data_IF_890661573544
#
_entry.id   IF_890661573544
#
_cell.length_a   1.000
_cell.length_b   1.000
_cell.length_c   1.000
_cell.angle_alpha   90.00
_cell.angle_beta   90.00
_cell.angle_gamma   90.00
#
_symmetry.space_group_name_H-M   'P 1'
#
loop_
_entity.id
_entity.type
_entity.pdbx_description
1 polymer ?
#
# COMPACT_ATOMS: atom_id res chain seq x y z
N UNK A 1 39.00 20.77 14.15
CA UNK A 1 37.65 21.01 14.89
C UNK A 1 36.97 22.04 14.09
N UNK A 2 35.64 21.70 13.71
CA UNK A 2 34.62 22.52 13.46
C UNK A 2 34.33 22.90 11.93
N UNK A 3 33.47 22.66 10.96
CA UNK A 3 31.96 22.54 11.29
C UNK A 3 31.41 24.03 10.79
N UNK A 4 30.59 24.35 9.45
CA UNK A 4 29.49 24.55 9.37
C UNK A 4 28.64 24.23 8.38
N UNK A 5 27.55 23.75 8.19
CA UNK A 5 26.55 23.20 7.19
C UNK A 5 25.89 24.73 6.98
N UNK A 6 25.56 24.84 5.96
CA UNK A 6 24.69 25.86 5.38
C UNK A 6 24.00 25.29 3.88
N UNK A 7 22.94 24.19 3.67
CA UNK A 7 22.68 23.79 2.91
C UNK A 7 21.25 25.28 2.67
N UNK A 8 21.53 25.67 1.85
CA UNK A 8 20.55 26.92 1.61
C UNK A 8 19.43 26.02 0.73
N UNK A 9 17.96 26.36 0.84
CA UNK A 9 16.44 26.99 -0.03
C UNK A 9 15.37 27.18 0.63
N UNK A 10 15.19 28.18 1.35
CA UNK A 10 13.87 27.89 1.34
C UNK A 10 12.35 27.43 0.43
N UNK A 11 11.74 27.08 0.42
CA UNK A 11 11.06 26.41 -0.73
C UNK A 11 9.87 27.67 -1.10
N UNK A 12 10.20 28.27 -2.25
CA UNK A 12 9.10 29.34 -2.71
C UNK A 12 8.47 28.91 -3.60
N UNK A 13 6.87 28.54 -3.22
CA UNK A 13 5.50 27.76 -4.14
C UNK A 13 5.51 28.64 -5.22
N UNK A 14 5.70 28.64 -6.35
CA UNK A 14 5.50 29.95 -7.27
C UNK A 14 4.11 29.00 -7.72
N UNK A 15 3.18 29.76 -7.69
CA UNK A 15 1.93 29.91 -8.35
C UNK A 15 1.74 29.37 -10.02
N UNK A 16 1.78 28.42 -10.36
CA UNK A 16 2.03 27.71 -12.09
C UNK A 16 0.51 28.03 -12.24
N UNK A 17 -0.30 28.64 -13.52
CA UNK A 17 -0.91 28.93 -13.95
C UNK A 17 -1.18 27.50 -15.33
N UNK A 18 -2.89 26.84 -15.28
CA UNK A 18 -3.14 25.78 -15.66
C UNK A 18 -2.94 25.86 -17.44
N UNK A 19 -1.99 24.69 -17.62
CA UNK A 19 -2.14 24.27 -19.18
C UNK A 19 -0.82 23.42 -19.67
N UNK A 20 -0.82 21.94 -19.17
CA UNK A 20 0.24 21.16 -19.80
C UNK A 20 -0.04 20.39 -18.75
N UNK A 21 -0.74 18.99 -19.91
CA UNK A 21 -0.97 17.77 -19.21
C UNK A 21 0.02 17.14 -19.89
N UNK A 22 0.96 16.45 -19.16
CA UNK A 22 1.97 15.59 -18.95
C UNK A 22 1.79 14.30 -18.95
N UNK A 23 2.04 13.37 -19.70
CA UNK A 23 1.30 11.87 -19.41
C UNK A 23 2.20 11.41 -18.36
N UNK A 24 3.11 11.89 -17.81
CA UNK A 24 3.59 11.75 -15.96
C UNK A 24 2.78 12.28 -14.75
N UNK A 25 0.91 12.37 -15.10
CA UNK A 25 0.32 12.79 -13.56
C UNK A 25 0.38 11.20 -13.07
N UNK A 26 0.93 10.37 -12.84
CA UNK A 26 0.52 9.35 -11.98
C UNK A 26 -0.05 10.06 -10.82
N UNK A 27 -0.27 11.26 -10.57
CA UNK A 27 -0.46 12.08 -9.40
C UNK A 27 -2.16 11.96 -10.33
N UNK A 28 -3.05 11.89 -11.01
CA UNK A 28 -4.38 11.94 -11.07
C UNK A 28 -4.75 10.49 -11.53
N UNK A 29 -3.94 9.46 -11.67
CA UNK A 29 -4.30 7.97 -11.06
C UNK A 29 -4.21 7.79 -10.14
N UNK A 30 -3.16 8.08 -9.28
CA UNK A 30 -3.59 7.98 -7.72
C UNK A 30 -4.45 9.01 -7.01
N UNK A 31 -4.68 10.52 -7.44
CA UNK A 31 -5.66 11.00 -7.23
C UNK A 31 -7.51 10.89 -7.54
N UNK A 32 -7.36 9.70 -8.43
CA UNK A 32 -8.96 8.76 -8.87
C UNK A 32 -9.25 8.43 -7.99
N UNK A 33 -10.12 8.67 -7.01
CA UNK A 33 -11.22 8.04 -6.19
C UNK A 33 -10.46 7.00 -4.55
N UNK A 34 -8.36 6.57 -5.35
CA UNK A 34 -8.54 5.56 -3.91
C UNK A 34 -7.76 6.64 -2.77
N UNK A 35 -7.32 8.26 -2.98
CA UNK A 35 -6.75 8.49 -1.32
C UNK A 35 -7.97 9.19 -0.97
N UNK A 36 -9.41 9.64 -1.48
CA UNK A 36 -10.32 10.19 -0.86
C UNK A 36 -11.18 9.18 -0.32
N UNK A 37 -11.21 7.80 -0.92
CA UNK A 37 -12.45 7.10 -0.04
C UNK A 37 -12.23 6.58 0.93
N UNK A 38 -13.01 6.79 1.99
CA UNK A 38 -12.29 6.63 3.59
C UNK A 38 -12.40 4.89 3.79
N UNK A 39 -10.82 4.36 4.12
CA UNK A 39 -10.90 3.44 4.56
C UNK A 39 -11.18 3.45 5.47
N UNK A 40 -12.76 2.23 5.81
CA UNK A 40 -12.69 1.70 7.07
C UNK A 40 -11.72 0.61 7.62
N UNK A 41 -11.41 0.88 8.97
CA UNK A 41 -10.92 -0.36 9.16
C UNK A 41 -12.04 -1.20 10.04
N UNK A 42 -11.46 -2.42 9.03
CA UNK A 42 -12.53 -3.64 9.21
C UNK A 42 -11.94 -5.01 9.55
N UNK A 43 -12.27 -5.56 11.02
CA UNK A 43 -11.53 -6.92 11.00
C UNK A 43 -12.36 -8.06 10.24
N UNK A 44 -11.30 -8.35 9.20
CA UNK A 44 -11.86 -9.73 8.03
C UNK A 44 -11.12 -10.64 8.24
N UNK A 45 -11.60 -11.91 8.47
CA UNK A 45 -11.11 -13.22 8.44
C UNK A 45 -10.16 -13.49 6.83
N UNK A 46 -8.77 -13.74 7.53
CA UNK A 46 -7.67 -14.05 6.30
C UNK A 46 -8.00 -14.52 5.34
N UNK A 47 -8.94 -16.02 5.63
CA UNK A 47 -9.67 -17.19 4.73
C UNK A 47 -10.63 -16.27 3.86
N UNK A 48 -11.29 -14.97 3.98
CA UNK A 48 -12.20 -14.56 2.95
C UNK A 48 -11.67 -13.56 2.37
N UNK A 49 -10.19 -13.38 2.06
CA UNK A 49 -8.85 -12.51 1.73
C UNK A 49 -8.50 -13.03 0.38
N UNK A 50 -8.69 -13.27 -0.87
CA UNK A 50 -8.04 -13.45 -1.99
C UNK A 50 -6.93 -12.64 -2.28
N UNK A 51 -5.96 -13.48 -3.04
CA UNK A 51 -4.87 -12.97 -3.24
C UNK A 51 -5.54 -12.28 -4.76
N UNK A 52 -4.47 -11.07 -5.32
CA UNK A 52 -4.60 -10.19 -6.23
C UNK A 52 -4.46 -11.24 -7.66
N UNK A 53 -5.50 -10.87 -8.98
CA UNK A 53 -5.03 -12.16 -9.71
C UNK A 53 -4.07 -11.26 -10.84
N UNK A 54 -3.83 -10.45 -10.45
CA UNK A 54 -3.08 -9.09 -11.40
C UNK A 54 -1.64 -9.31 -10.83
N UNK A 55 -1.12 -10.27 -9.73
CA UNK A 55 0.32 -10.21 -9.13
C UNK A 55 1.34 -11.32 -10.37
N UNK A 56 2.05 -10.09 -11.05
CA UNK A 56 2.98 -10.28 -11.53
C UNK A 56 4.36 -11.30 -11.23
N UNK A 57 4.28 -10.37 -9.57
CA UNK A 57 5.48 -11.32 -8.56
C UNK A 57 5.29 -12.59 -8.19
N UNK A 58 5.42 -13.67 -9.27
CA UNK A 58 5.24 -15.22 -8.36
C UNK A 58 6.71 -15.19 -7.37
N UNK A 59 7.43 -15.02 -7.31
CA UNK A 59 8.65 -15.30 -6.20
C UNK A 59 8.26 -14.31 -4.94
N UNK A 60 8.60 -14.61 -3.68
CA UNK A 60 8.04 -14.09 -2.60
C UNK A 60 9.13 -14.76 -1.22
N UNK A 61 10.54 -14.08 -1.06
CA UNK A 61 11.32 -14.74 -0.15
C UNK A 61 11.23 -13.99 1.04
N UNK A 62 11.67 -14.89 2.03
CA UNK A 62 11.84 -14.34 3.62
C UNK A 62 10.17 -14.25 4.27
N UNK A 63 8.90 -14.94 3.83
CA UNK A 63 7.69 -15.16 4.56
C UNK A 63 7.60 -15.59 5.88
N UNK A 64 8.68 -16.73 5.75
CA UNK A 64 8.57 -17.48 7.61
C UNK A 64 9.16 -16.36 7.95
N UNK A 65 10.44 -16.06 7.86
CA UNK A 65 10.57 -14.87 9.08
C UNK A 65 9.89 -13.57 9.15
N UNK A 66 8.90 -13.25 8.32
CA UNK A 66 7.72 -12.18 8.41
C UNK A 66 6.89 -12.66 9.07
N UNK A 67 6.33 -14.18 9.30
CA UNK A 67 5.34 -14.82 10.12
C UNK A 67 5.96 -14.71 11.42
N UNK A 68 6.84 -14.91 12.16
CA UNK A 68 7.62 -14.96 12.63
C UNK A 68 7.53 -13.75 13.67
N UNK A 69 7.86 -12.73 12.69
CA UNK A 69 8.02 -11.22 12.91
C UNK A 69 6.23 -10.52 13.43
N UNK A 70 5.86 -11.33 13.00
CA UNK A 70 3.75 -10.93 13.01
C UNK A 70 3.46 -12.12 14.15
N UNK A 71 4.21 -12.83 14.43
CA UNK A 71 3.30 -13.67 15.97
C UNK A 71 4.05 -13.12 17.09
N UNK A 72 5.50 -12.12 16.98
CA UNK A 72 6.55 -11.95 18.02
C UNK A 72 5.83 -10.40 18.49
N UNK A 73 5.52 -9.87 17.21
CA UNK A 73 4.85 -7.98 17.69
C UNK A 73 3.86 -8.29 17.15
N UNK A 74 2.90 -8.77 16.64
CA UNK A 74 1.28 -8.41 15.83
C UNK A 74 1.80 -8.22 14.74
N UNK A 75 0.16 -7.90 14.24
CA UNK A 75 0.20 -7.58 12.70
C UNK A 75 0.57 -5.66 12.78
N UNK A 76 1.19 -5.61 12.48
CA UNK A 76 1.81 -4.05 12.00
C UNK A 76 1.23 -3.26 10.90
N UNK A 77 1.03 -4.43 10.03
CA UNK A 77 0.84 -2.59 8.55
C UNK A 77 -0.22 -3.66 8.49
N UNK A 78 -1.75 -2.85 8.12
CA UNK A 78 -2.94 -3.18 7.72
C UNK A 78 -2.84 -3.54 5.95
N UNK A 79 -3.59 -4.75 5.83
CA UNK A 79 -3.79 -4.93 4.68
C UNK A 79 -4.79 -4.21 3.83
N UNK A 80 -4.72 -3.85 2.51
CA UNK A 80 -5.21 -3.19 1.67
C UNK A 80 -6.74 -3.92 0.88
N UNK A 81 -7.79 -3.97 1.10
CA UNK A 81 -8.60 -5.02 0.71
C UNK A 81 -9.76 -4.24 -0.09
N UNK A 82 -10.59 -4.87 -1.47
CA UNK A 82 -11.51 -4.11 -1.98
C UNK A 82 -12.81 -5.25 -1.79
N UNK A 83 -13.93 -5.11 -1.75
CA UNK A 83 -14.81 -6.14 -2.33
C UNK A 83 -14.51 -7.14 -3.56
N UNK A 84 -14.63 -8.06 -3.26
CA UNK A 84 -14.71 -9.06 -4.74
C UNK A 84 -15.87 -9.02 -5.78
N UNK A 85 -15.26 -8.52 -6.57
CA UNK A 85 -15.79 -8.31 -8.08
C UNK A 85 -17.28 -9.49 -8.63
N UNK A 86 -16.76 -10.91 -8.12
CA UNK A 86 -18.06 -11.36 -8.04
C UNK A 86 -18.24 -12.61 -6.92
N UNK A 87 -17.96 -11.99 -5.80
CA UNK A 87 -18.36 -12.47 -4.33
C UNK A 87 -19.05 -11.55 -3.49
N UNK A 88 -19.69 -11.08 -3.07
CA UNK A 88 -20.49 -9.80 -2.30
C UNK A 88 -19.62 -9.66 -0.39
N UNK A 89 -18.98 -11.43 -0.18
CA UNK A 89 -19.02 -11.93 1.10
C UNK A 89 -17.75 -11.91 1.09
N UNK A 90 -16.64 -12.08 0.08
CA UNK A 90 -15.09 -11.65 -0.24
C UNK A 90 -14.44 -10.59 -0.32
N UNK A 91 -12.92 -10.56 -0.31
CA UNK A 91 -12.57 -9.42 -0.59
C UNK A 91 -11.23 -9.82 -1.05
N UNK A 92 -10.67 -8.76 -1.69
CA UNK A 92 -10.03 -9.10 -3.18
C UNK A 92 -8.62 -8.43 -2.51
N UNK A 93 -7.32 -8.86 -2.00
CA UNK A 93 -6.10 -8.06 -1.79
C UNK A 93 -6.06 -6.80 -2.83
N UNK A 94 -5.95 -5.72 -2.52
CA UNK A 94 -5.04 -4.36 -3.62
C UNK A 94 -3.70 -4.80 -3.91
N UNK A 95 -3.22 -4.40 -2.34
CA UNK A 95 -1.72 -4.45 -2.23
C UNK A 95 -1.31 -5.16 -0.68
N UNK A 96 0.04 -5.59 -0.51
CA UNK A 96 0.72 -6.42 0.35
C UNK A 96 0.47 -7.94 0.98
N UNK A 97 0.97 -8.61 -0.70
CA UNK A 97 0.78 -10.01 -0.80
C UNK A 97 1.58 -10.82 -0.02
N UNK A 98 2.76 -10.38 0.45
CA UNK A 98 3.86 -11.05 1.25
C UNK A 98 3.47 -11.34 2.81
N UNK A 99 2.89 -10.19 2.77
CA UNK A 99 1.77 -9.90 4.04
C UNK A 99 0.79 -10.54 4.53
N UNK A 100 -0.25 -11.21 3.51
CA UNK A 100 -1.39 -11.70 3.39
C UNK A 100 -0.70 -13.30 3.52
N UNK A 101 0.42 -13.41 2.84
CA UNK A 101 0.80 -14.93 2.80
C UNK A 101 1.41 -15.51 4.36
N UNK A 102 2.47 -13.99 5.04
CA UNK A 102 3.15 -14.45 6.11
C UNK A 102 1.80 -14.32 7.18
N UNK A 103 0.90 -14.05 7.58
CA UNK A 103 -0.34 -13.91 7.99
C UNK A 103 -1.09 -14.77 7.54
N UNK A 104 -1.03 -15.86 6.86
CA UNK A 104 -1.86 -17.41 6.59
C UNK A 104 -0.69 -18.11 7.05
N UNK A 105 0.92 -17.91 7.47
CA UNK A 105 2.07 -19.09 8.05
C UNK A 105 1.75 -18.51 9.87
N UNK A 106 1.69 -17.36 10.05
CA UNK A 106 1.71 -16.95 11.38
C UNK A 106 1.02 -17.45 12.09
#
# INVERSE_FOLDING_TARGET
MAGSDSNKRRFSVARRPAGERTTDDFSVVLTGDFVNRQTVPMDIPIDQIDPSPFQIRRTFENIGELAEAMRLHGFTSRLMVRQHPAAPDRYQLVFGERRLRAARLA
#
